data_IF_346767117610
#
_entry.id   IF_346767117610
#
_cell.length_a   1.000
_cell.length_b   1.000
_cell.length_c   1.000
_cell.angle_alpha   90.00
_cell.angle_beta   90.00
_cell.angle_gamma   90.00
#
_symmetry.space_group_name_H-M   'P 1'
#
loop_
_entity.id
_entity.type
_entity.pdbx_description
1 polymer ?
2 non-polymer ?
3 water ?
#
# COMPACT_ATOMS: atom_id res chain seq x y z
N UNK A 1 -11.94 10.60 -12.71
CA UNK A 1 -12.04 11.89 -13.47
C UNK A 1 -10.68 12.45 -13.86
N UNK A 2 -9.63 11.87 -13.29
CA UNK A 2 -8.23 12.25 -13.52
C UNK A 2 -7.96 12.88 -14.89
N UNK A 3 -7.22 13.99 -14.87
CA UNK A 3 -6.86 14.72 -16.08
C UNK A 3 -5.72 15.67 -15.73
N UNK A 5 -3.12 19.25 -17.43
CA UNK A 5 -2.78 20.21 -18.47
C UNK A 5 -1.88 19.50 -19.48
N UNK A 6 -2.11 19.74 -20.77
CA UNK A 6 -1.32 19.10 -21.80
C UNK A 6 0.15 19.42 -21.67
N UNK A 7 0.47 20.61 -21.19
CA UNK A 7 1.87 20.97 -21.04
C UNK A 7 2.49 20.19 -19.89
N UNK A 8 1.82 20.16 -18.74
CA UNK A 8 2.34 19.44 -17.61
C UNK A 8 2.66 18.03 -18.04
N UNK A 9 1.85 17.47 -18.94
CA UNK A 9 2.08 16.10 -19.42
C UNK A 9 3.30 16.01 -20.34
N UNK A 10 3.37 16.88 -21.34
CA UNK A 10 4.52 16.85 -22.25
C UNK A 10 5.75 17.05 -21.40
N UNK A 11 5.62 17.83 -20.33
CA UNK A 11 6.72 18.12 -19.40
C UNK A 11 7.25 16.84 -18.76
N UNK A 12 6.33 16.13 -18.08
CA UNK A 12 6.65 14.87 -17.42
C UNK A 12 7.24 13.85 -18.40
N UNK A 13 6.57 13.67 -19.53
CA UNK A 13 7.01 12.73 -20.56
C UNK A 13 8.35 13.05 -21.20
N UNK A 14 8.66 14.32 -21.35
CA UNK A 14 9.91 14.71 -21.99
C UNK A 14 11.08 14.96 -21.06
N UNK A 15 10.82 15.14 -19.78
CA UNK A 15 11.92 15.40 -18.86
C UNK A 15 12.41 16.83 -19.02
N UNK A 16 11.50 17.71 -19.43
CA UNK A 16 11.80 19.14 -19.61
C UNK A 16 10.95 19.89 -18.62
N UNK A 17 11.07 21.21 -18.61
CA UNK A 17 10.29 22.05 -17.69
C UNK A 17 8.93 22.32 -18.33
N UNK A 18 7.92 22.58 -17.49
CA UNK A 18 6.60 22.89 -18.04
C UNK A 18 6.72 24.14 -18.91
N UNK A 19 7.65 25.01 -18.55
CA UNK A 19 7.87 26.23 -19.31
C UNK A 19 8.33 25.87 -20.69
N UNK A 20 9.22 24.88 -20.80
CA UNK A 20 9.69 24.48 -22.13
C UNK A 20 8.66 23.59 -22.81
N UNK A 21 7.95 22.76 -22.05
CA UNK A 21 6.92 21.89 -22.62
C UNK A 21 5.95 22.80 -23.38
N UNK A 22 5.51 23.86 -22.70
CA UNK A 22 4.61 24.81 -23.31
C UNK A 22 5.14 25.25 -24.66
N UNK A 23 6.42 25.63 -24.71
CA UNK A 23 7.05 26.05 -25.94
C UNK A 23 6.86 25.01 -27.04
N UNK A 24 7.33 23.80 -26.81
CA UNK A 24 7.22 22.72 -27.77
C UNK A 24 5.80 22.58 -28.30
N UNK A 25 4.83 22.91 -27.45
CA UNK A 25 3.44 22.81 -27.86
C UNK A 25 3.09 23.85 -28.96
N UNK A 26 3.39 25.11 -28.73
CA UNK A 26 3.11 26.14 -29.73
C UNK A 26 3.95 25.90 -30.98
N UNK A 27 5.02 25.12 -30.82
CA UNK A 27 5.85 24.82 -31.97
C UNK A 27 5.18 23.82 -32.89
N UNK A 28 3.88 23.58 -32.67
CA UNK A 28 3.11 22.64 -33.50
C UNK A 28 3.75 21.28 -33.54
N UNK A 29 4.30 20.83 -32.42
CA UNK A 29 4.96 19.54 -32.36
C UNK A 29 4.28 18.56 -31.42
N UNK A 30 3.11 18.93 -30.93
CA UNK A 30 2.37 18.07 -30.03
C UNK A 30 1.04 17.75 -30.69
N UNK A 31 0.64 16.49 -30.63
CA UNK A 31 -0.61 16.10 -31.26
C UNK A 31 -1.53 15.39 -30.27
N UNK A 32 -2.84 15.54 -30.49
CA UNK A 32 -3.84 14.90 -29.66
C UNK A 32 -4.90 14.36 -30.64
N UNK A 33 -5.21 13.08 -30.52
CA UNK A 33 -6.18 12.46 -31.40
C UNK A 33 -5.86 12.76 -32.84
N UNK A 34 -4.57 12.74 -33.18
CA UNK A 34 -4.17 13.00 -34.55
C UNK A 34 -4.26 14.44 -35.01
N UNK A 35 -4.38 15.39 -34.08
CA UNK A 35 -4.45 16.80 -34.44
C UNK A 35 -3.50 17.68 -33.66
N UNK A 36 -3.04 18.74 -34.32
CA UNK A 36 -2.12 19.71 -33.74
C UNK A 36 -2.79 20.53 -32.65
N UNK A 37 -2.22 20.48 -31.45
CA UNK A 37 -2.72 21.26 -30.30
C UNK A 37 -1.65 22.28 -29.88
N UNK A 38 -1.96 23.56 -30.02
CA UNK A 38 -1.01 24.60 -29.67
C UNK A 38 -1.29 25.25 -28.34
N UNK A 39 -2.19 24.68 -27.56
CA UNK A 39 -2.52 25.28 -26.27
C UNK A 39 -1.94 24.51 -25.12
N UNK A 40 -1.08 25.17 -24.35
CA UNK A 40 -0.43 24.52 -23.24
C UNK A 40 -1.38 24.11 -22.15
N UNK A 41 -2.48 24.85 -21.98
CA UNK A 41 -3.44 24.53 -20.91
C UNK A 41 -4.50 23.48 -21.27
N UNK A 42 -4.41 22.94 -22.48
CA UNK A 42 -5.35 21.91 -22.94
C UNK A 42 -5.70 20.89 -21.83
N UNK A 43 -6.98 20.56 -21.67
CA UNK A 43 -7.34 19.59 -20.63
C UNK A 43 -7.19 18.17 -21.19
N UNK A 44 -6.08 17.52 -20.83
CA UNK A 44 -5.76 16.17 -21.30
C UNK A 44 -6.49 15.07 -20.56
N UNK A 45 -7.52 14.50 -21.19
CA UNK A 45 -8.29 13.42 -20.60
C UNK A 45 -7.74 12.08 -21.09
N UNK A 46 -7.86 11.02 -20.28
CA UNK A 46 -7.40 9.68 -20.60
C UNK A 46 -7.70 9.16 -22.02
N UNK A 47 -8.92 9.33 -22.50
CA UNK A 47 -9.30 8.86 -23.83
C UNK A 47 -8.54 9.57 -24.97
N UNK A 48 -7.65 10.49 -24.62
CA UNK A 48 -6.90 11.20 -25.66
C UNK A 48 -5.67 10.40 -26.06
N UNK A 49 -5.12 10.75 -27.21
CA UNK A 49 -3.93 10.09 -27.72
C UNK A 49 -2.97 11.18 -28.16
N UNK A 50 -1.97 11.40 -27.32
CA UNK A 50 -0.93 12.40 -27.52
C UNK A 50 0.23 11.88 -28.38
N UNK A 51 0.97 12.81 -28.97
CA UNK A 51 2.10 12.42 -29.78
C UNK A 51 3.05 13.60 -29.86
N UNK A 52 4.34 13.29 -29.92
CA UNK A 52 5.39 14.30 -30.03
C UNK A 52 6.16 14.06 -31.32
N UNK A 53 6.11 15.03 -32.23
CA UNK A 53 6.80 14.93 -33.50
C UNK A 53 6.38 13.67 -34.24
N UNK A 54 5.13 13.27 -34.07
CA UNK A 54 4.64 12.07 -34.73
C UNK A 54 4.73 10.85 -33.83
N UNK A 55 5.69 10.86 -32.91
CA UNK A 55 5.88 9.74 -32.00
C UNK A 55 4.79 9.72 -30.94
N UNK A 56 4.13 8.56 -30.77
CA UNK A 56 3.06 8.45 -29.77
C UNK A 56 3.60 8.41 -28.34
N UNK A 57 3.24 9.40 -27.53
CA UNK A 57 3.69 9.44 -26.13
C UNK A 57 2.69 8.69 -25.25
N UNK A 58 2.93 7.41 -25.05
CA UNK A 58 2.04 6.59 -24.25
C UNK A 58 1.54 7.31 -23.01
N UNK A 59 0.23 7.34 -22.86
CA UNK A 59 -0.38 7.98 -21.71
C UNK A 59 -0.24 7.13 -20.46
N UNK A 60 0.78 7.41 -19.66
CA UNK A 60 0.98 6.67 -18.43
C UNK A 60 0.04 7.17 -17.34
N UNK A 61 -1.03 6.41 -17.11
CA UNK A 61 -2.04 6.78 -16.11
C UNK A 61 -1.38 7.27 -14.81
N UNK A 62 -1.99 8.26 -14.16
CA UNK A 62 -1.42 8.76 -12.92
C UNK A 62 -1.48 7.64 -11.90
N UNK A 63 -0.75 7.75 -10.77
CA UNK A 63 -0.76 6.72 -9.71
C UNK A 63 -1.88 6.88 -8.69
N UNK A 64 -2.37 5.75 -8.18
CA UNK A 64 -3.45 5.75 -7.18
C UNK A 64 -3.03 5.07 -5.89
N UNK A 65 -3.67 5.46 -4.79
CA UNK A 65 -3.36 4.89 -3.48
C UNK A 65 -4.69 4.76 -2.73
N UNK A 66 -4.88 3.64 -2.05
CA UNK A 66 -6.13 3.43 -1.35
C UNK A 66 -5.97 2.74 0.00
N UNK A 68 -7.60 0.27 2.58
CA UNK A 68 -8.65 -0.75 2.64
C UNK A 68 -8.68 -1.38 4.01
N UNK A 69 -9.85 -1.84 4.42
CA UNK A 69 -9.99 -2.50 5.71
C UNK A 69 -10.33 -3.90 5.30
N UNK A 70 -9.29 -4.73 5.17
CA UNK A 70 -9.45 -6.11 4.75
C UNK A 70 -10.33 -6.97 5.66
N UNK A 71 -11.38 -7.59 5.08
CA UNK A 71 -12.28 -8.45 5.86
C UNK A 71 -11.73 -9.86 5.77
N UNK A 72 -12.20 -10.76 6.64
CA UNK A 72 -11.74 -12.15 6.61
C UNK A 72 -12.15 -12.87 5.33
N UNK A 73 -11.60 -14.05 5.10
CA UNK A 73 -11.95 -14.82 3.92
C UNK A 73 -11.62 -14.27 2.54
N UNK A 74 -10.66 -13.38 2.46
CA UNK A 74 -10.25 -12.82 1.20
C UNK A 74 -8.72 -12.72 1.24
N UNK A 75 -8.10 -12.78 0.06
CA UNK A 75 -6.64 -12.70 -0.01
C UNK A 75 -6.18 -11.44 -0.77
N UNK A 76 -4.90 -11.11 -0.60
CA UNK A 76 -4.31 -9.92 -1.21
C UNK A 76 -3.50 -10.15 -2.48
N UNK A 77 -3.74 -11.28 -3.13
CA UNK A 77 -3.04 -11.63 -4.37
C UNK A 77 -3.82 -12.72 -5.09
N UNK A 78 -3.41 -13.06 -6.32
CA UNK A 78 -4.08 -14.11 -7.08
C UNK A 78 -3.24 -15.38 -7.09
N UNK A 79 -2.17 -15.37 -6.28
CA UNK A 79 -1.27 -16.51 -6.15
C UNK A 79 -2.12 -17.76 -5.83
N UNK A 80 -3.21 -17.54 -5.11
CA UNK A 80 -4.11 -18.63 -4.70
C UNK A 80 -5.47 -18.59 -5.42
N UNK A 81 -5.88 -19.70 -6.04
CA UNK A 81 -7.16 -19.73 -6.75
C UNK A 81 -8.30 -20.41 -6.00
N UNK A 82 -8.25 -20.43 -4.67
CA UNK A 82 -9.31 -21.06 -3.87
C UNK A 82 -10.02 -19.99 -3.06
N UNK A 83 -9.55 -18.75 -3.17
CA UNK A 83 -10.14 -17.65 -2.42
C UNK A 83 -10.19 -16.40 -3.27
N UNK A 84 -11.28 -15.62 -3.19
CA UNK A 84 -11.37 -14.38 -3.97
C UNK A 84 -10.43 -13.32 -3.45
N UNK A 85 -9.89 -12.51 -4.34
CA UNK A 85 -8.98 -11.45 -3.93
C UNK A 85 -9.75 -10.26 -3.35
N UNK A 86 -9.05 -9.41 -2.59
CA UNK A 86 -9.67 -8.22 -2.00
C UNK A 86 -10.13 -7.25 -3.08
N UNK A 87 -9.84 -7.56 -4.33
CA UNK A 87 -10.24 -6.70 -5.44
C UNK A 87 -11.74 -6.72 -5.59
N UNK A 88 -12.38 -7.72 -5.01
CA UNK A 88 -13.83 -7.81 -5.05
C UNK A 88 -14.42 -6.58 -4.38
N UNK A 89 -13.61 -5.84 -3.62
CA UNK A 89 -14.09 -4.66 -2.92
C UNK A 89 -13.77 -3.34 -3.58
N UNK A 90 -12.84 -3.36 -4.52
CA UNK A 90 -12.45 -2.13 -5.18
C UNK A 90 -13.26 -1.93 -6.45
N UNK A 91 -14.16 -0.95 -6.41
CA UNK A 91 -14.98 -0.61 -7.56
C UNK A 91 -14.13 0.47 -8.24
N UNK A 92 -13.19 0.06 -9.07
CA UNK A 92 -12.32 1.03 -9.75
C UNK A 92 -11.91 0.55 -11.13
N UNK A 93 -11.65 1.46 -12.06
CA UNK A 93 -11.23 1.06 -13.41
C UNK A 93 -9.89 0.37 -13.29
N UNK A 94 -9.58 -0.52 -14.23
CA UNK A 94 -8.32 -1.25 -14.21
C UNK A 94 -7.82 -1.47 -12.77
N UNK A 95 -8.70 -1.97 -11.92
CA UNK A 95 -8.36 -2.23 -10.53
C UNK A 95 -7.22 -3.24 -10.47
N UNK A 96 -7.29 -4.22 -11.37
CA UNK A 96 -6.30 -5.30 -11.44
C UNK A 96 -4.86 -4.83 -11.48
N UNK A 97 -4.65 -3.53 -11.70
CA UNK A 97 -3.31 -2.98 -11.75
C UNK A 97 -2.78 -2.73 -10.35
N UNK A 98 -3.70 -2.75 -9.38
CA UNK A 98 -3.37 -2.52 -7.99
C UNK A 98 -2.78 -3.75 -7.30
N UNK A 99 -1.85 -3.51 -6.37
CA UNK A 99 -1.27 -4.60 -5.59
C UNK A 99 -1.21 -4.10 -4.16
N UNK A 100 -1.27 -5.01 -3.21
CA UNK A 100 -1.23 -4.63 -1.79
C UNK A 100 0.17 -4.39 -1.30
N UNK A 101 0.47 -3.16 -0.91
CA UNK A 101 1.82 -2.86 -0.41
C UNK A 101 1.97 -3.50 0.96
N UNK A 102 2.01 -4.82 0.99
CA UNK A 102 2.13 -5.54 2.24
C UNK A 102 0.88 -6.39 2.29
N UNK A 103 1.02 -7.68 2.01
CA UNK A 103 -0.15 -8.54 2.01
C UNK A 103 -0.60 -8.94 3.40
N UNK A 104 -1.89 -9.24 3.52
CA UNK A 104 -2.47 -9.70 4.78
C UNK A 104 -3.04 -11.10 4.51
N UNK A 105 -2.78 -12.03 5.42
CA UNK A 105 -3.24 -13.40 5.31
C UNK A 105 -4.76 -13.42 5.23
N UNK A 106 -5.28 -14.49 4.62
CA UNK A 106 -6.72 -14.69 4.38
C UNK A 106 -7.65 -14.36 5.52
N UNK A 107 -7.27 -14.67 6.76
CA UNK A 107 -8.13 -14.38 7.90
C UNK A 107 -7.64 -13.25 8.81
N UNK A 108 -6.84 -12.37 8.23
CA UNK A 108 -6.30 -11.24 8.96
C UNK A 108 -7.04 -10.02 8.42
N UNK A 109 -7.38 -9.09 9.30
CA UNK A 109 -8.11 -7.91 8.89
C UNK A 109 -7.39 -6.65 9.26
N UNK A 110 -7.69 -5.59 8.53
CA UNK A 110 -7.05 -4.33 8.85
C UNK A 110 -6.48 -3.58 7.68
N UNK A 111 -5.66 -2.60 8.03
CA UNK A 111 -5.05 -1.75 7.06
C UNK A 111 -4.24 -2.50 6.01
N UNK A 112 -4.61 -2.30 4.75
CA UNK A 112 -3.93 -2.88 3.60
C UNK A 112 -3.86 -1.72 2.62
N UNK A 113 -2.65 -1.27 2.30
CA UNK A 113 -2.47 -0.18 1.37
C UNK A 113 -2.44 -0.67 -0.09
N UNK A 115 -2.04 -0.26 -3.88
CA UNK A 115 -1.39 0.74 -4.72
C UNK A 115 -0.79 0.19 -6.00
N UNK A 116 -0.66 1.03 -7.03
CA UNK A 116 -0.04 0.60 -8.28
C UNK A 116 1.24 1.43 -8.50
N UNK A 117 1.80 1.91 -7.38
CA UNK A 117 3.02 2.70 -7.40
C UNK A 117 4.17 1.83 -6.90
N UNK A 118 4.89 1.19 -7.82
CA UNK A 118 5.98 0.31 -7.45
C UNK A 118 7.01 0.90 -6.52
N UNK A 119 7.52 2.07 -6.86
CA UNK A 119 8.54 2.74 -6.06
C UNK A 119 8.05 2.94 -4.63
N UNK A 120 6.85 3.53 -4.52
CA UNK A 120 6.22 3.81 -3.23
C UNK A 120 6.12 2.53 -2.42
N UNK A 121 5.45 1.54 -3.02
CA UNK A 121 5.25 0.24 -2.38
C UNK A 121 6.51 -0.38 -1.81
N UNK A 122 7.52 -0.55 -2.65
CA UNK A 122 8.77 -1.16 -2.22
C UNK A 122 9.38 -0.52 -1.00
N UNK A 123 9.33 0.81 -0.93
CA UNK A 123 9.91 1.53 0.21
C UNK A 123 9.22 1.21 1.51
N UNK A 124 7.99 0.70 1.40
CA UNK A 124 7.20 0.34 2.57
C UNK A 124 7.37 -1.13 2.90
N UNK A 125 7.59 -1.93 1.85
CA UNK A 125 7.73 -3.38 1.98
C UNK A 125 9.11 -4.00 2.01
N UNK A 126 10.15 -3.27 1.64
CA UNK A 126 11.48 -3.87 1.63
C UNK A 126 11.85 -4.50 2.98
N UNK A 127 12.40 -5.74 2.94
CA UNK A 127 12.84 -6.52 4.11
C UNK A 127 14.00 -5.81 4.81
N UNK A 128 14.65 -4.95 4.04
CA UNK A 128 15.78 -4.17 4.52
C UNK A 128 15.31 -2.87 5.14
N UNK A 129 14.04 -2.53 4.92
CA UNK A 129 13.54 -1.26 5.43
C UNK A 129 12.78 -1.34 6.72
N UNK A 130 13.11 -0.41 7.60
CA UNK A 130 12.45 -0.34 8.87
C UNK A 130 11.09 0.34 8.69
N UNK A 131 10.04 -0.44 8.86
CA UNK A 131 8.69 0.11 8.76
C UNK A 131 7.91 -0.47 9.93
N UNK A 132 7.13 0.37 10.59
CA UNK A 132 6.41 -0.11 11.74
C UNK A 132 4.97 -0.47 11.42
N UNK A 133 4.61 -1.69 11.81
CA UNK A 133 3.25 -2.19 11.64
C UNK A 133 2.78 -2.42 13.07
N UNK A 134 1.56 -2.00 13.37
CA UNK A 134 1.00 -2.15 14.71
C UNK A 134 -0.30 -2.93 14.62
N UNK A 135 -0.35 -4.08 15.27
CA UNK A 135 -1.53 -4.92 15.24
C UNK A 135 -2.28 -5.02 16.56
N UNK A 136 -3.54 -5.41 16.45
CA UNK A 136 -4.41 -5.66 17.59
C UNK A 136 -4.51 -7.18 17.58
N UNK A 137 -3.82 -7.84 18.52
CA UNK A 137 -3.82 -9.31 18.56
C UNK A 137 -4.69 -9.91 19.65
N UNK A 138 -5.58 -10.83 19.28
CA UNK A 138 -6.45 -11.49 20.25
C UNK A 138 -5.80 -12.85 20.49
N UNK A 139 -5.61 -13.22 21.77
CA UNK A 139 -4.94 -14.45 22.18
C UNK A 139 -5.80 -15.52 22.85
N UNK A 140 -5.46 -16.77 22.56
CA UNK A 140 -6.14 -17.95 23.11
C UNK A 140 -6.01 -17.96 24.62
N UNK A 141 -4.81 -17.63 25.10
CA UNK A 141 -4.53 -17.62 26.53
C UNK A 141 -3.97 -16.27 26.96
N UNK A 142 -4.36 -15.82 28.16
CA UNK A 142 -3.87 -14.52 28.63
C UNK A 142 -2.38 -14.36 28.33
N UNK A 143 -1.99 -13.18 27.87
CA UNK A 143 -0.59 -12.94 27.54
C UNK A 143 0.24 -13.23 28.77
N UNK A 144 1.26 -14.05 28.61
CA UNK A 144 2.12 -14.39 29.73
C UNK A 144 2.76 -13.08 30.19
N UNK A 145 2.82 -12.88 31.50
CA UNK A 145 3.42 -11.67 32.06
C UNK A 145 4.87 -11.37 31.61
N UNK A 146 5.65 -12.40 31.35
CA UNK A 146 7.04 -12.20 30.93
C UNK A 146 7.19 -12.10 29.41
N UNK A 147 6.08 -12.25 28.68
CA UNK A 147 6.10 -12.15 27.23
C UNK A 147 6.66 -10.80 26.82
N UNK A 148 6.09 -9.76 27.42
CA UNK A 148 6.49 -8.37 27.16
C UNK A 148 7.98 -8.30 26.82
N UNK A 149 8.82 -8.47 27.84
CA UNK A 149 10.26 -8.40 27.63
C UNK A 149 10.72 -9.28 26.46
N UNK A 150 10.36 -10.57 26.53
CA UNK A 150 10.74 -11.53 25.50
C UNK A 150 10.66 -10.96 24.11
N UNK A 151 9.65 -10.13 23.85
CA UNK A 151 9.51 -9.51 22.55
C UNK A 151 10.48 -8.37 22.36
N UNK A 152 10.72 -7.60 23.42
CA UNK A 152 11.65 -6.46 23.34
C UNK A 152 13.04 -6.96 22.96
N UNK A 153 13.54 -7.92 23.71
CA UNK A 153 14.87 -8.48 23.42
C UNK A 153 14.75 -9.14 22.06
N UNK A 154 13.78 -10.03 21.94
CA UNK A 154 13.55 -10.73 20.68
C UNK A 154 13.33 -12.22 20.86
N UNK A 155 12.65 -12.84 19.90
CA UNK A 155 12.40 -14.27 20.00
C UNK A 155 12.89 -14.96 18.75
N UNK A 156 13.08 -16.26 18.87
CA UNK A 156 13.57 -17.05 17.75
C UNK A 156 12.45 -17.84 17.12
N UNK A 157 12.07 -17.47 15.90
CA UNK A 157 11.03 -18.18 15.20
C UNK A 157 11.46 -19.64 15.05
N UNK A 158 10.50 -20.55 15.13
CA UNK A 158 10.83 -21.96 15.01
C UNK A 158 11.55 -22.23 13.70
N UNK A 159 12.80 -22.67 13.81
CA UNK A 159 13.63 -22.98 12.65
C UNK A 159 13.93 -21.73 11.81
N UNK A 160 14.46 -20.72 12.50
CA UNK A 160 14.85 -19.45 11.90
C UNK A 160 16.21 -19.13 12.54
N UNK A 161 17.12 -18.54 11.78
CA UNK A 161 18.47 -18.23 12.28
C UNK A 161 18.48 -17.04 13.24
N UNK A 162 18.04 -15.90 12.71
CA UNK A 162 18.04 -14.65 13.46
C UNK A 162 17.00 -14.59 14.55
N UNK A 163 16.87 -13.42 15.16
CA UNK A 163 15.89 -13.18 16.22
C UNK A 163 14.95 -12.10 15.70
N UNK A 164 13.73 -12.08 16.21
CA UNK A 164 12.78 -11.06 15.80
C UNK A 164 13.26 -9.73 16.36
N UNK A 165 13.40 -8.72 15.49
CA UNK A 165 13.84 -7.41 15.96
C UNK A 165 12.87 -6.87 16.99
N UNK A 166 13.41 -6.32 18.09
CA UNK A 166 12.64 -5.75 19.21
C UNK A 166 11.25 -5.25 18.88
N UNK A 167 10.27 -5.77 19.61
CA UNK A 167 8.87 -5.41 19.42
C UNK A 167 8.25 -4.95 20.75
N UNK A 168 7.44 -3.90 20.72
CA UNK A 168 6.82 -3.44 21.95
C UNK A 168 5.39 -3.95 22.04
N UNK A 169 5.09 -4.57 23.17
CA UNK A 169 3.78 -5.14 23.40
C UNK A 169 3.07 -4.40 24.53
N UNK A 170 1.83 -3.99 24.26
CA UNK A 170 1.01 -3.28 25.24
C UNK A 170 -0.19 -4.18 25.55
N UNK A 171 -0.66 -4.16 26.80
CA UNK A 171 -1.79 -5.01 27.18
C UNK A 171 -3.14 -4.33 27.34
N UNK A 172 -3.99 -4.42 26.31
CA UNK A 172 -5.32 -3.83 26.38
C UNK A 172 -6.14 -4.64 27.38
N UNK A 173 -6.26 -5.94 27.12
CA UNK A 173 -6.99 -6.84 28.00
C UNK A 173 -6.14 -8.10 28.15
N UNK A 174 -6.39 -8.88 29.21
CA UNK A 174 -5.59 -10.10 29.40
C UNK A 174 -5.36 -10.92 28.12
N UNK A 175 -6.37 -11.02 27.27
CA UNK A 175 -6.25 -11.78 26.03
C UNK A 175 -6.14 -10.93 24.76
N UNK A 176 -6.22 -9.61 24.89
CA UNK A 176 -6.12 -8.74 23.72
C UNK A 176 -4.98 -7.76 23.89
N UNK A 177 -4.04 -7.75 22.94
CA UNK A 177 -2.86 -6.89 23.03
C UNK A 177 -2.45 -6.19 21.73
N UNK A 178 -1.92 -4.98 21.85
CA UNK A 178 -1.49 -4.23 20.67
C UNK A 178 0.00 -4.48 20.49
N UNK A 179 0.42 -4.90 19.30
CA UNK A 179 1.82 -5.21 19.06
C UNK A 179 2.45 -4.44 17.91
N UNK A 180 3.61 -3.84 18.18
CA UNK A 180 4.31 -3.08 17.15
C UNK A 180 5.61 -3.75 16.75
N UNK A 181 5.77 -4.04 15.46
CA UNK A 181 6.99 -4.68 14.97
C UNK A 181 7.50 -3.92 13.75
N UNK A 182 8.82 -3.73 13.68
CA UNK A 182 9.44 -2.99 12.57
C UNK A 182 9.91 -3.92 11.47
N UNK A 183 9.68 -5.22 11.65
CA UNK A 183 10.09 -6.21 10.67
C UNK A 183 8.96 -6.52 9.73
N UNK A 184 8.97 -7.73 9.18
CA UNK A 184 7.93 -8.14 8.25
C UNK A 184 8.06 -9.55 7.71
N UNK A 185 8.48 -10.50 8.54
CA UNK A 185 8.61 -11.87 8.07
C UNK A 185 7.23 -12.45 7.77
N UNK A 186 7.22 -13.67 7.27
CA UNK A 186 6.00 -14.39 6.91
C UNK A 186 5.23 -14.86 8.14
N UNK A 187 4.02 -14.36 8.31
CA UNK A 187 3.22 -14.77 9.46
C UNK A 187 4.02 -14.53 10.73
N UNK A 188 4.69 -13.39 10.80
CA UNK A 188 5.53 -13.08 11.95
C UNK A 188 4.86 -13.05 13.32
N UNK A 189 3.74 -12.34 13.44
CA UNK A 189 3.06 -12.26 14.73
C UNK A 189 2.61 -13.64 15.18
N UNK A 190 1.88 -14.37 14.33
CA UNK A 190 1.42 -15.69 14.74
C UNK A 190 2.56 -16.53 15.26
N UNK A 191 3.64 -16.60 14.52
CA UNK A 191 4.79 -17.38 14.97
C UNK A 191 5.46 -16.81 16.22
N UNK A 193 3.98 -15.32 18.87
CA UNK A 193 3.28 -15.83 20.05
C UNK A 193 3.40 -17.34 20.14
N UNK A 194 3.85 -17.96 19.05
CA UNK A 194 4.03 -19.40 19.01
C UNK A 194 5.24 -19.68 19.91
N UNK A 195 6.37 -19.08 19.59
CA UNK A 195 7.59 -19.26 20.37
C UNK A 195 7.37 -19.14 21.87
N UNK A 196 6.63 -18.13 22.31
CA UNK A 196 6.39 -17.96 23.74
C UNK A 196 5.19 -18.72 24.31
N UNK A 197 4.77 -19.74 23.59
CA UNK A 197 3.67 -20.59 24.04
C UNK A 197 2.30 -19.96 24.19
N UNK A 198 1.72 -19.49 23.08
CA UNK A 198 0.40 -18.89 23.11
C UNK A 198 -0.13 -19.07 21.70
N UNK A 199 -1.39 -18.75 21.48
CA UNK A 199 -1.96 -18.89 20.15
C UNK A 199 -2.75 -17.66 19.73
N UNK A 200 -2.59 -17.27 18.47
CA UNK A 200 -3.30 -16.11 17.96
C UNK A 200 -4.65 -16.55 17.44
N UNK A 201 -5.70 -15.98 18.03
CA UNK A 201 -7.08 -16.29 17.69
C UNK A 201 -7.58 -15.36 16.57
N UNK A 202 -7.25 -14.08 16.70
CA UNK A 202 -7.65 -13.06 15.74
C UNK A 202 -6.44 -12.14 15.59
N UNK A 203 -6.39 -11.39 14.50
CA UNK A 203 -5.26 -10.48 14.27
C UNK A 203 -5.68 -9.29 13.39
N UNK A 204 -5.64 -8.09 13.94
CA UNK A 204 -6.05 -6.88 13.20
C UNK A 204 -4.95 -5.83 13.03
N UNK A 205 -4.64 -5.47 11.78
CA UNK A 205 -3.60 -4.47 11.57
C UNK A 205 -4.19 -3.06 11.60
N UNK A 206 -3.66 -2.25 12.49
CA UNK A 206 -4.13 -0.87 12.68
C UNK A 206 -3.29 0.15 11.95
N UNK A 207 -1.98 -0.04 11.98
CA UNK A 207 -1.07 0.93 11.41
C UNK A 207 0.11 0.40 10.59
N UNK A 208 0.49 1.21 9.61
CA UNK A 208 1.62 0.93 8.72
C UNK A 208 2.32 2.28 8.69
N UNK A 209 3.54 2.33 9.20
CA UNK A 209 4.27 3.58 9.22
C UNK A 209 3.41 4.73 9.71
N UNK A 210 3.34 5.79 8.91
CA UNK A 210 2.55 6.95 9.29
C UNK A 210 1.07 6.94 8.91
N UNK A 211 0.59 5.86 8.31
CA UNK A 211 -0.84 5.80 7.96
C UNK A 211 -1.57 4.85 8.91
N UNK A 212 -2.66 5.34 9.50
CA UNK A 212 -3.44 4.54 10.43
C UNK A 212 -4.81 4.27 9.84
N UNK A 213 -5.44 3.16 10.24
CA UNK A 213 -6.75 2.84 9.72
C UNK A 213 -7.83 3.73 10.36
N UNK A 214 -8.65 4.35 9.53
CA UNK A 214 -9.70 5.22 10.07
C UNK A 214 -10.59 4.44 11.03
N UNK A 215 -11.10 5.12 12.06
CA UNK A 215 -11.94 4.45 13.04
C UNK A 215 -13.31 4.11 12.46
N UNK A 216 -13.73 4.81 11.41
CA UNK A 216 -15.03 4.51 10.81
C UNK A 216 -15.02 3.89 9.39
N UNK A 217 -13.99 3.11 9.06
CA UNK A 217 -13.89 2.49 7.74
C UNK A 217 -14.29 1.04 7.95
N UNK A 218 -15.55 0.73 7.75
CA UNK A 218 -16.03 -0.64 7.97
C UNK A 218 -15.30 -1.67 7.10
N UNK A 219 -15.05 -2.87 7.65
CA UNK A 219 -14.36 -3.91 6.88
C UNK A 219 -14.95 -4.03 5.49
N UNK A 220 -14.12 -4.27 4.48
CA UNK A 220 -14.62 -4.37 3.13
C UNK A 220 -14.64 -3.02 2.43
N UNK A 221 -14.62 -1.92 3.19
CA UNK A 221 -14.65 -0.56 2.63
C UNK A 221 -13.25 -0.02 2.40
N UNK A 222 -13.13 0.92 1.46
CA UNK A 222 -11.84 1.52 1.16
C UNK A 222 -12.03 2.98 0.74
N UNK A 223 -10.92 3.70 0.59
CA UNK A 223 -10.96 5.10 0.16
C UNK A 223 -9.57 5.54 -0.31
N UNK A 224 -9.50 6.42 -1.34
CA UNK A 224 -8.24 6.92 -1.86
C UNK A 224 -7.41 7.45 -0.69
N UNK A 225 -6.10 7.60 -0.90
CA UNK A 225 -5.27 8.11 0.17
C UNK A 225 -5.23 9.64 0.09
N UNK A 226 -5.01 10.30 1.22
CA UNK A 226 -4.94 11.75 1.27
C UNK A 226 -3.54 12.22 0.85
N UNK A 227 -3.45 13.35 0.18
CA UNK A 227 -2.17 13.91 -0.26
C UNK A 227 -1.09 13.74 0.82
N UNK A 228 -1.44 14.12 2.05
CA UNK A 228 -0.55 14.03 3.19
C UNK A 228 -0.21 12.56 3.48
N UNK A 229 -1.22 11.69 3.33
CA UNK A 229 -1.03 10.26 3.58
C UNK A 229 0.05 9.69 2.65
N UNK A 230 -0.05 10.00 1.36
CA UNK A 230 0.94 9.54 0.40
C UNK A 230 2.33 9.98 0.85
N UNK A 231 2.52 11.30 0.90
CA UNK A 231 3.79 11.88 1.29
C UNK A 231 4.34 11.42 2.64
N UNK A 232 3.45 11.08 3.58
CA UNK A 232 3.88 10.70 4.91
C UNK A 232 4.13 9.23 5.19
N UNK A 233 3.54 8.35 4.38
CA UNK A 233 3.69 6.89 4.52
C UNK A 233 4.81 6.43 5.46
N UNK A 234 6.05 6.69 5.05
CA UNK A 234 7.24 6.32 5.83
C UNK A 234 8.47 6.44 4.90
#
# INVERSE_FOLDING_TARGET
GSHXRLDKFIAQQLGVSRAIAGREIRGNRVTVDGEIVRNAAFKLLPEHDVAYDGNPLAQQHGPRYFXLNKPQGYVCSTDDPDHPTVLYFLDEPVAWKLHAAGRLDIDTTGLVLXTDDGQWSHRITSPRHHCEKTYLVTLESPVADDTAEQFAKGVQLHNEKDLTKPAVLEVITPTQVRLTISEGRYHQVKRXFAAVGNHVVELHRERIGGITLDADLAPGEYRPLTEEEIASVV
#
